data_IF_615766182004
#
_entry.id   IF_615766182004
#
_cell.length_a   1.000
_cell.length_b   1.000
_cell.length_c   1.000
_cell.angle_alpha   90.00
_cell.angle_beta   90.00
_cell.angle_gamma   90.00
#
_symmetry.space_group_name_H-M   'P 1'
#
loop_
_entity.id
_entity.type
_entity.pdbx_description
1 polymer ?
#
# COMPACT_ATOMS: atom_id res chain seq x y z
N UNK A 1 -9.50 -4.86 14.24
CA UNK A 1 -9.41 -3.43 13.51
C UNK A 1 -7.94 -4.10 12.78
N UNK A 2 -7.75 -4.37 11.22
CA UNK A 2 -7.13 -4.17 10.73
C UNK A 2 -6.28 -2.86 10.82
N UNK A 3 -5.11 -2.64 10.75
CA UNK A 3 -3.99 -1.87 10.58
C UNK A 3 -4.41 -1.50 9.09
N UNK A 4 -3.95 -0.32 8.61
CA UNK A 4 -3.97 -0.07 6.99
C UNK A 4 -2.72 -0.14 6.67
N UNK A 5 -1.57 0.04 7.55
CA UNK A 5 -0.24 -0.80 6.92
C UNK A 5 0.15 -2.40 6.98
N UNK A 6 -1.14 -2.87 7.60
CA UNK A 6 -1.13 -4.80 7.42
C UNK A 6 -1.61 -4.27 6.03
N UNK A 7 -2.40 -3.72 5.33
CA UNK A 7 -3.17 -4.24 3.92
C UNK A 7 -2.34 -3.79 3.15
N UNK A 8 -1.12 -2.95 3.11
CA UNK A 8 0.29 -2.24 2.06
C UNK A 8 0.76 -3.91 2.32
N UNK A 9 1.05 -4.62 2.99
CA UNK A 9 1.88 -5.61 3.07
C UNK A 9 1.06 -6.98 2.54
N UNK A 10 -0.29 -6.73 2.45
CA UNK A 10 -1.66 -7.80 2.08
C UNK A 10 -1.69 -7.80 0.61
N UNK A 11 -1.15 -6.53 0.02
CA UNK A 11 -1.45 -6.27 -1.58
C UNK A 11 -0.32 -6.58 -2.14
N UNK A 12 0.78 -6.48 -1.06
CA UNK A 12 2.04 -6.85 -1.57
C UNK A 12 2.26 -8.03 -1.72
N UNK A 13 2.12 -8.73 -1.21
CA UNK A 13 1.91 -10.33 -1.46
C UNK A 13 1.10 -10.85 -2.04
N UNK A 14 -0.48 -10.02 -2.10
CA UNK A 14 -1.18 -10.76 -2.82
C UNK A 14 -1.26 -10.18 -4.41
N UNK A 15 -0.69 -9.67 -5.00
CA UNK A 15 0.69 -9.24 -6.67
C UNK A 15 1.72 -10.23 -6.22
N UNK A 16 2.22 -11.08 -5.45
CA UNK A 16 3.56 -11.84 -5.77
C UNK A 16 4.60 -10.74 -5.87
N UNK A 17 4.51 -9.37 -5.09
CA UNK A 17 5.53 -8.35 -5.34
C UNK A 17 6.53 -8.33 -4.03
N UNK A 18 8.02 -8.40 -4.20
CA UNK A 18 9.12 -7.81 -3.20
C UNK A 18 8.81 -6.41 -2.75
N UNK A 19 9.22 -6.05 -1.52
CA UNK A 19 9.41 -4.95 -1.10
C UNK A 19 10.26 -3.74 -2.17
N UNK A 20 11.35 -4.28 -2.61
CA UNK A 20 12.02 -3.77 -3.31
C UNK A 20 11.49 -3.59 -4.68
N UNK A 21 10.85 -3.85 -5.39
CA UNK A 21 9.60 -3.64 -6.45
C UNK A 21 9.14 -2.94 -6.02
N UNK A 22 7.91 -2.84 -5.16
CA UNK A 22 7.64 -1.80 -4.67
C UNK A 22 8.00 -0.12 -4.54
N UNK A 23 9.27 -0.18 -3.82
CA UNK A 23 9.64 0.99 -3.05
C UNK A 23 10.28 1.43 -4.68
N UNK A 24 10.71 0.82 -5.87
CA UNK A 24 11.10 1.12 -6.98
C UNK A 24 10.34 1.77 -7.72
N UNK A 25 8.61 1.55 -7.36
CA UNK A 25 7.71 1.97 -8.33
C UNK A 25 7.39 3.01 -7.69
N UNK A 26 7.24 3.53 -6.35
CA UNK A 26 7.21 4.83 -5.74
C UNK A 26 8.48 5.61 -5.87
N UNK A 27 9.58 4.99 -6.20
CA UNK A 27 10.96 5.75 -6.36
C UNK A 27 10.96 6.20 -4.89
N UNK A 28 11.11 5.05 -3.95
CA UNK A 28 11.89 5.80 -3.01
C UNK A 28 12.77 4.02 -2.32
N UNK A 29 13.82 4.43 -1.72
CA UNK A 29 14.59 3.12 -0.64
C UNK A 29 13.59 2.28 -0.15
N UNK A 30 13.63 0.68 -0.39
CA UNK A 30 13.40 -0.37 0.51
C UNK A 30 12.88 -0.06 2.14
N UNK A 31 14.05 0.49 2.79
CA UNK A 31 14.50 0.79 3.93
C UNK A 31 12.93 2.00 4.31
N UNK A 32 13.12 2.60 4.15
CA UNK A 32 11.78 3.55 3.96
C UNK A 32 11.05 2.93 3.74
N UNK A 33 10.30 1.95 2.60
CA UNK A 33 8.90 1.68 2.01
C UNK A 33 8.70 0.61 3.55
N UNK A 34 9.50 -0.01 3.92
CA UNK A 34 9.93 -1.01 4.70
C UNK A 34 9.09 -0.50 6.20
N UNK A 35 9.31 0.35 6.58
CA UNK A 35 9.18 0.95 7.91
C UNK A 35 7.89 1.27 7.11
N UNK A 36 6.89 1.56 6.09
CA UNK A 36 5.59 2.15 6.22
C UNK A 36 4.35 0.85 6.28
N UNK A 37 5.63 -0.39 6.13
CA UNK A 37 4.77 -1.27 6.21
C UNK A 37 3.92 -2.18 7.41
N UNK A 38 5.77 -1.78 8.27
CA UNK A 38 6.04 -1.97 10.10
C UNK A 38 4.68 -1.18 10.59
N UNK A 39 4.31 0.09 9.96
CA UNK A 39 3.64 1.00 10.91
C UNK A 39 5.05 1.87 11.29
N UNK A 40 5.88 1.92 11.48
CA UNK A 40 6.92 2.90 12.13
C UNK A 40 6.57 4.09 11.34
N UNK A 41 6.31 4.54 10.04
CA UNK A 41 6.56 5.81 9.73
C UNK A 41 4.45 5.77 8.94
N UNK A 42 4.49 6.79 8.76
CA UNK A 42 3.28 7.03 8.18
C UNK A 42 3.73 7.42 6.83
N UNK A 43 2.77 6.53 5.72
CA UNK A 43 2.52 6.61 4.36
C UNK A 43 2.30 7.85 4.11
N UNK A 44 2.94 8.96 2.85
CA UNK A 44 2.46 9.82 1.96
C UNK A 44 1.27 9.94 1.54
N UNK A 45 0.33 10.06 1.44
CA UNK A 45 -1.06 10.08 0.14
C UNK A 45 -0.51 9.62 -0.31
N UNK A 46 0.61 10.92 -1.65
CA UNK A 46 0.70 10.43 -2.90
C UNK A 46 1.27 8.72 -3.28
N UNK A 47 1.25 8.53 -2.48
CA UNK A 47 2.41 7.11 -2.57
C UNK A 47 1.40 5.72 -2.11
N UNK A 48 -0.08 6.45 -1.60
CA UNK A 48 -0.83 5.71 -1.01
C UNK A 48 -1.86 5.68 -2.52
N UNK A 49 -1.96 6.99 -2.77
CA UNK A 49 -2.97 7.14 -4.35
C UNK A 49 -2.38 5.89 -5.69
N UNK A 50 -0.55 5.86 -5.49
CA UNK A 50 -0.10 5.40 -6.66
C UNK A 50 -0.12 3.58 -6.34
N UNK A 51 -0.19 3.57 -4.95
CA UNK A 51 -0.60 1.89 -4.58
C UNK A 51 -1.42 1.45 -4.90
N UNK A 52 -2.73 2.36 -4.67
CA UNK A 52 -4.04 2.30 -5.35
C UNK A 52 -4.66 1.99 -6.62
N UNK A 53 -3.41 2.65 -7.71
CA UNK A 53 -3.56 2.53 -8.74
C UNK A 53 -2.86 1.38 -9.13
N UNK A 54 -1.60 0.84 -8.64
CA UNK A 54 -0.96 -0.03 -8.99
C UNK A 54 -1.68 -1.69 -8.51
N UNK A 55 -2.42 -1.49 -7.71
CA UNK A 55 -3.10 -2.84 -7.10
C UNK A 55 -4.73 -3.00 -7.95
N UNK A 56 -5.03 -1.42 -8.38
CA UNK A 56 -6.15 -1.46 -8.98
C UNK A 56 -7.30 -1.36 -7.62
N UNK A 57 -7.31 -0.90 -6.81
CA UNK A 57 -8.21 -1.27 -5.61
C UNK A 57 -8.51 0.36 -4.86
N UNK A 58 -9.55 0.51 -4.70
CA UNK A 58 -9.82 1.95 -3.78
C UNK A 58 -9.33 2.11 -2.61
N UNK A 59 -8.86 3.79 -2.48
CA UNK A 59 -7.83 4.06 -1.30
C UNK A 59 -8.79 3.92 -0.18
N UNK A 60 -10.33 3.98 -0.07
CA UNK A 60 -10.65 3.37 0.89
C UNK A 60 -10.50 1.95 1.45
N UNK A 61 -10.24 0.98 0.27
CA UNK A 61 -9.94 -0.19 0.75
C UNK A 61 -8.32 -0.36 1.32
N UNK A 62 -7.37 0.45 0.75
CA UNK A 62 -6.43 0.49 0.84
C UNK A 62 -6.15 0.88 2.33
N UNK A 63 -7.09 1.96 2.68
CA UNK A 63 -6.46 2.25 4.17
C UNK A 63 -7.51 1.68 5.13
N UNK A 64 -7.68 0.90 4.86
CA UNK A 64 -8.67 -0.13 5.70
C UNK A 64 -10.42 0.39 6.12
N UNK A 65 -10.84 1.25 5.50
CA UNK A 65 -12.09 1.95 5.71
C UNK A 65 -13.11 1.35 5.17
N UNK A 66 -13.13 0.41 4.27
CA UNK A 66 -13.89 -0.51 3.36
C UNK A 66 -13.36 -1.94 3.04
N UNK A 67 -14.45 -3.22 3.19
CA UNK A 67 -14.08 -4.32 2.97
C UNK A 67 -14.33 -3.99 1.45
N UNK A 68 -14.82 -3.69 0.59
CA UNK A 68 -14.81 -3.15 -0.91
C UNK A 68 -13.25 -2.92 -1.54
N UNK A 69 -12.95 -4.21 -2.22
CA UNK A 69 -12.01 -3.54 -3.16
C UNK A 69 -12.29 -2.44 -4.47
N UNK A 70 -13.34 -2.38 -4.81
CA UNK A 70 -14.20 -1.62 -6.00
C UNK A 70 -12.83 -0.38 -6.23
N UNK A 71 -12.11 0.16 -7.03
CA UNK A 71 -12.32 1.61 -7.43
C UNK A 71 -13.53 2.26 -7.78
N UNK A 72 -13.48 3.40 -6.92
CA UNK A 72 -14.81 4.45 -7.02
C UNK A 72 -14.44 5.40 -8.29
N UNK A 73 -15.09 4.95 -9.11
CA UNK A 73 -15.44 5.95 -10.48
C UNK A 73 -16.57 6.56 -10.51
#
# INVERSE_FOLDING_TARGET
>A
MALYFQRLRDMREDADMKQSAVAQYLGIQQTVYSRYERGARTIPLEHLIKLADLYNVSLDFLTGRTQTMKVNK
#
